data_IF_583645514835
#
_entry.id   IF_583645514835
#
_cell.length_a   1.000
_cell.length_b   1.000
_cell.length_c   1.000
_cell.angle_alpha   90.00
_cell.angle_beta   90.00
_cell.angle_gamma   90.00
#
_symmetry.space_group_name_H-M   'P 1'
#
loop_
_entity.id
_entity.type
_entity.pdbx_description
1 polymer ?
#
# COMPACT_ATOMS: atom_id res chain seq x y z
N UNK A 1 9.16 -16.50 -49.55
CA UNK A 1 9.03 -16.41 -48.31
C UNK A 1 7.91 -15.06 -47.97
N UNK A 2 6.64 -14.92 -47.83
CA UNK A 2 6.16 -14.24 -47.70
C UNK A 2 6.56 -13.21 -46.35
N UNK A 3 6.83 -11.99 -46.73
CA UNK A 3 7.69 -10.86 -45.64
C UNK A 3 6.62 -10.60 -45.12
N UNK A 4 5.16 -10.64 -45.33
CA UNK A 4 3.97 -10.42 -44.65
C UNK A 4 3.66 -11.68 -43.63
N UNK A 5 3.90 -12.84 -43.28
CA UNK A 5 4.09 -13.63 -42.41
C UNK A 5 4.90 -13.48 -41.46
N UNK A 6 6.44 -12.77 -41.57
CA UNK A 6 7.25 -12.81 -41.24
C UNK A 6 7.45 -11.48 -39.55
N UNK A 7 6.32 -10.33 -40.31
CA UNK A 7 5.93 -9.11 -39.80
C UNK A 7 5.38 -9.46 -37.70
N UNK A 8 4.66 -10.22 -37.90
CA UNK A 8 3.91 -10.71 -36.96
C UNK A 8 5.10 -11.48 -35.89
N UNK A 9 6.45 -12.33 -36.20
CA UNK A 9 7.01 -13.13 -35.84
C UNK A 9 7.80 -11.75 -35.41
N UNK A 10 8.62 -10.82 -35.99
CA UNK A 10 9.50 -9.86 -35.59
C UNK A 10 8.74 -9.17 -34.42
N UNK A 11 7.55 -8.51 -34.78
CA UNK A 11 6.89 -7.91 -33.29
C UNK A 11 6.76 -8.31 -32.52
N UNK A 12 6.75 -10.23 -32.47
CA UNK A 12 6.80 -10.80 -31.12
C UNK A 12 7.71 -10.97 -30.61
N UNK A 13 8.96 -11.14 -31.17
CA UNK A 13 10.51 -11.36 -31.11
C UNK A 13 10.12 -10.11 -30.08
N UNK A 14 10.51 -8.70 -31.00
CA UNK A 14 10.81 -7.55 -30.06
C UNK A 14 9.98 -7.02 -28.87
N UNK A 15 8.78 -7.86 -28.97
CA UNK A 15 7.95 -7.35 -27.59
C UNK A 15 8.51 -8.49 -26.62
N UNK A 16 8.69 -9.28 -26.83
CA UNK A 16 9.57 -10.25 -25.80
C UNK A 16 11.02 -10.33 -25.30
N UNK A 17 11.63 -8.89 -25.83
CA UNK A 17 13.15 -8.70 -25.26
C UNK A 17 12.81 -7.16 -25.01
N UNK A 18 12.17 -6.47 -25.67
CA UNK A 18 11.70 -5.31 -25.26
C UNK A 18 11.02 -4.87 -23.38
N UNK A 19 9.76 -5.59 -23.77
CA UNK A 19 8.56 -5.41 -22.50
C UNK A 19 9.71 -5.66 -21.21
N UNK A 20 10.18 -6.88 -21.12
CA UNK A 20 11.29 -7.01 -19.55
C UNK A 20 12.05 -6.78 -19.75
N UNK A 21 12.97 -6.45 -20.48
CA UNK A 21 14.23 -5.08 -20.42
C UNK A 21 13.54 -3.45 -19.60
N UNK A 22 12.39 -2.98 -20.44
CA UNK A 22 11.61 -1.90 -19.98
C UNK A 22 11.14 -2.07 -18.70
N UNK A 23 10.25 -2.93 -18.12
CA UNK A 23 9.55 -3.26 -17.15
C UNK A 23 10.90 -3.60 -15.80
N UNK A 24 12.44 -4.14 -16.03
CA UNK A 24 13.37 -4.56 -15.16
C UNK A 24 13.83 -2.45 -15.52
N UNK A 25 14.09 -2.04 -15.76
CA UNK A 25 14.79 -0.98 -16.03
C UNK A 25 13.71 0.21 -15.06
N UNK A 26 12.25 -0.18 -14.84
CA UNK A 26 11.40 0.23 -13.84
C UNK A 26 11.55 0.06 -12.51
N UNK A 27 11.74 -0.97 -12.43
CA UNK A 27 12.22 -2.12 -11.19
C UNK A 27 13.36 -0.88 -10.28
N UNK A 28 14.25 -0.93 -11.06
CA UNK A 28 15.83 -0.17 -10.29
C UNK A 28 15.60 1.23 -10.33
N UNK A 29 15.07 2.09 -10.86
CA UNK A 29 14.76 2.79 -10.56
C UNK A 29 13.68 3.42 -9.22
N UNK A 30 12.91 2.93 -8.89
CA UNK A 30 12.40 2.48 -7.36
C UNK A 30 13.13 2.55 -6.25
N UNK A 31 14.14 1.15 -6.57
CA UNK A 31 15.15 1.10 -5.73
C UNK A 31 16.01 2.77 -5.53
N UNK A 32 16.67 2.48 -6.25
CA UNK A 32 17.26 4.33 -6.74
C UNK A 32 17.17 5.06 -5.71
N UNK A 33 15.68 5.51 -6.08
CA UNK A 33 14.74 6.26 -5.30
C UNK A 33 14.85 6.16 -4.05
N UNK A 34 14.78 4.88 -3.36
CA UNK A 34 14.60 4.25 -1.89
C UNK A 34 16.23 4.50 -1.22
N UNK A 35 17.50 4.55 -1.90
CA UNK A 35 18.25 4.25 -1.72
C UNK A 35 19.05 5.84 -1.18
N UNK A 36 18.45 6.48 -2.25
CA UNK A 36 18.42 7.96 -2.20
C UNK A 36 17.76 9.14 -1.10
N UNK A 37 16.66 7.95 -0.51
CA UNK A 37 15.85 8.58 0.50
C UNK A 37 16.72 8.15 1.90
N UNK A 38 17.53 7.08 1.81
CA UNK A 38 18.49 6.21 2.91
C UNK A 38 19.22 7.09 2.98
N UNK A 39 19.87 7.26 2.03
CA UNK A 39 21.12 8.19 2.17
C UNK A 39 20.55 9.81 2.58
N UNK A 40 19.42 10.18 2.72
CA UNK A 40 19.16 11.50 3.57
C UNK A 40 19.35 11.12 4.84
N UNK A 41 18.56 10.44 5.48
CA UNK A 41 18.51 9.83 6.94
C UNK A 41 19.47 10.34 8.08
N UNK A 42 20.44 9.35 7.79
CA UNK A 42 21.75 10.21 8.18
C UNK A 42 21.81 11.77 8.56
N UNK A 43 21.81 12.37 7.48
CA UNK A 43 21.95 13.84 6.85
C UNK A 43 20.94 14.28 7.74
N UNK A 44 19.99 14.18 8.55
CA UNK A 44 18.91 14.78 8.93
C UNK A 44 18.91 14.27 10.51
N UNK A 45 20.03 13.98 10.82
CA UNK A 45 20.25 13.05 11.90
C UNK A 45 18.84 11.87 13.03
N UNK A 46 18.53 10.89 11.81
CA UNK A 46 17.80 9.90 11.90
C UNK A 46 18.55 8.86 11.32
N UNK A 47 18.32 8.15 12.58
CA UNK A 47 18.97 6.61 12.35
C UNK A 47 18.11 5.55 11.97
N UNK A 48 18.50 4.76 11.04
CA UNK A 48 17.22 3.99 10.93
C UNK A 48 17.84 2.33 10.27
N UNK A 49 17.13 1.64 10.66
CA UNK A 49 17.19 -0.38 10.27
C UNK A 49 16.89 -0.16 9.30
N UNK A 50 17.39 -0.96 7.55
CA UNK A 50 16.74 -0.79 6.56
C UNK A 50 16.19 -2.25 6.95
N UNK A 51 14.74 -3.15 6.78
CA UNK A 51 14.05 -3.85 6.73
C UNK A 51 13.88 -4.51 5.43
N UNK A 52 13.01 -5.88 5.38
CA UNK A 52 12.93 -6.79 4.36
C UNK A 52 11.22 -6.23 4.17
N UNK A 53 11.28 -6.16 2.66
CA UNK A 53 9.98 -5.24 2.34
C UNK A 53 8.65 -6.24 2.38
N UNK A 54 8.70 -7.44 2.71
CA UNK A 54 8.13 -8.74 2.70
C UNK A 54 7.22 -9.09 3.96
N UNK A 55 8.20 -9.34 4.71
CA UNK A 55 8.17 -9.99 6.08
C UNK A 55 7.41 -8.61 6.59
N UNK A 56 7.86 -7.15 6.85
CA UNK A 56 7.13 -6.62 7.47
C UNK A 56 5.93 -5.66 6.72
N UNK A 57 5.76 -5.90 5.46
CA UNK A 57 4.56 -5.59 4.79
C UNK A 57 2.97 -6.35 5.39
N UNK A 58 3.65 -7.86 5.40
CA UNK A 58 2.62 -8.71 5.99
C UNK A 58 2.47 -8.68 7.48
N UNK A 59 3.21 -8.11 8.27
CA UNK A 59 3.03 -7.58 9.73
C UNK A 59 2.04 -6.27 10.29
N UNK A 60 2.57 -4.94 9.12
CA UNK A 60 1.96 -4.11 9.74
C UNK A 60 0.31 -4.26 9.02
N UNK A 61 -0.21 -5.28 8.39
CA UNK A 61 -1.44 -5.36 8.24
C UNK A 61 -2.23 -4.55 7.22
N UNK A 62 -1.37 -3.73 6.31
CA UNK A 62 -1.99 -2.69 5.54
C UNK A 62 -1.83 -3.44 4.10
N UNK A 63 -3.10 -3.79 3.89
CA UNK A 63 -2.92 -3.52 2.37
C UNK A 63 -2.99 -2.76 1.60
N UNK A 64 -1.55 -2.32 1.18
CA UNK A 64 -0.82 -1.55 -0.20
C UNK A 64 -2.13 -1.40 -1.16
N UNK A 65 -2.60 -0.57 -1.36
CA UNK A 65 -3.47 -0.85 -2.85
C UNK A 65 -3.34 -1.48 -4.51
N UNK A 66 -4.20 -2.50 -4.66
CA UNK A 66 -3.25 -2.93 -5.79
C UNK A 66 -2.53 -2.30 -6.77
N UNK A 67 -2.95 -0.82 -6.62
CA UNK A 67 -2.02 0.36 -7.68
C UNK A 67 -0.61 0.80 -7.12
N UNK A 68 -0.47 0.74 -5.91
CA UNK A 68 0.80 0.92 -5.26
C UNK A 68 1.81 0.20 -4.20
N UNK A 69 2.64 0.22 -5.02
CA UNK A 69 4.29 -0.87 -4.76
C UNK A 69 5.13 0.16 -3.59
N UNK A 70 5.10 -0.78 -2.98
CA UNK A 70 5.89 -0.90 -1.61
C UNK A 70 7.72 -0.47 -2.11
N UNK A 71 8.39 0.37 -2.89
CA UNK A 71 10.00 0.30 -3.19
C UNK A 71 10.87 0.35 -2.19
N UNK A 72 10.38 0.00 -0.45
CA UNK A 72 11.03 -0.15 0.55
C UNK A 72 10.40 0.61 1.73
N UNK A 73 11.17 0.02 3.26
CA UNK A 73 10.74 -0.10 4.29
C UNK A 73 12.18 -0.15 5.36
N UNK A 74 11.79 1.01 6.21
CA UNK A 74 12.58 1.37 6.87
C UNK A 74 12.24 1.43 8.39
N UNK A 75 13.19 0.87 9.84
CA UNK A 75 12.36 1.18 11.24
C UNK A 75 13.05 2.13 11.38
N UNK A 76 12.90 2.89 12.61
CA UNK A 76 13.26 4.10 13.03
C UNK A 76 13.69 4.07 14.31
N UNK A 77 14.63 4.08 14.41
CA UNK A 77 15.70 3.69 15.96
C UNK A 77 15.02 4.46 17.28
N UNK A 78 14.97 5.84 17.07
CA UNK A 78 14.79 6.78 18.22
C UNK A 78 13.62 8.18 17.59
N UNK A 79 12.32 7.83 17.33
CA UNK A 79 11.40 8.68 17.10
C UNK A 79 10.19 7.51 17.13
N UNK A 80 9.58 8.72 17.43
CA UNK A 80 8.11 8.06 17.91
C UNK A 80 7.50 7.71 16.33
N UNK A 81 7.99 7.44 15.28
CA UNK A 81 7.82 6.78 13.82
C UNK A 81 8.53 5.01 14.09
N UNK A 82 7.79 4.31 14.38
CA UNK A 82 8.35 2.71 14.19
C UNK A 82 9.16 2.51 12.85
N UNK A 83 7.44 2.89 11.80
CA UNK A 83 8.55 2.24 10.21
C UNK A 83 8.12 3.51 9.48
N UNK A 84 8.94 3.64 8.25
CA UNK A 84 8.34 4.46 7.06
C UNK A 84 8.66 3.12 5.97
N UNK A 85 7.65 3.67 5.13
CA UNK A 85 7.38 2.92 3.75
C UNK A 85 7.25 3.88 2.78
N UNK A 86 8.60 3.56 2.01
CA UNK A 86 8.74 4.05 0.61
C UNK A 86 7.95 3.53 -0.53
N UNK A 87 6.75 4.57 -1.17
CA UNK A 87 5.68 3.70 -1.58
C UNK A 87 5.56 4.24 -3.21
N UNK A 88 5.65 3.41 -4.41
CA UNK A 88 5.52 4.07 -5.38
C UNK A 88 4.06 3.79 -6.45
N UNK A 89 3.52 5.09 -6.87
CA UNK A 89 2.42 4.90 -7.63
C UNK A 89 2.65 5.62 -9.21
N UNK A 90 2.50 4.64 -9.91
CA UNK A 90 2.45 4.51 -11.89
C UNK A 90 1.22 5.08 -12.10
N UNK A 91 1.67 6.16 -12.59
CA UNK A 91 -0.10 6.77 -13.36
C UNK A 91 0.84 6.94 -14.79
N UNK A 92 0.01 7.63 -15.84
CA UNK A 92 0.07 7.88 -17.04
C UNK A 92 1.29 9.20 -17.59
N UNK A 93 1.34 9.71 -16.09
CA UNK A 93 2.01 10.74 -16.73
C UNK A 93 3.58 10.90 -15.55
N UNK A 94 3.90 9.61 -15.36
CA UNK A 94 5.10 8.83 -14.62
C UNK A 94 4.90 8.26 -13.18
N UNK A 95 6.16 8.19 -12.63
CA UNK A 95 6.05 7.66 -11.20
C UNK A 95 6.13 8.54 -10.33
N UNK A 96 5.34 9.09 -9.18
CA UNK A 96 5.08 9.41 -7.86
C UNK A 96 5.89 8.52 -6.68
N UNK A 97 6.33 9.07 -6.07
CA UNK A 97 6.53 8.51 -4.72
C UNK A 97 6.21 9.24 -3.65
N UNK A 98 5.70 8.25 -2.34
CA UNK A 98 5.19 8.50 -1.05
C UNK A 98 5.27 7.95 -0.19
N UNK A 99 5.69 8.71 0.91
CA UNK A 99 5.86 8.04 2.20
C UNK A 99 4.72 8.39 2.77
N UNK A 100 4.88 6.80 3.34
CA UNK A 100 3.97 6.41 4.67
C UNK A 100 4.54 5.97 5.44
N UNK A 101 4.25 6.59 6.87
CA UNK A 101 4.87 6.53 8.36
C UNK A 101 3.38 5.43 9.41
N UNK A 102 4.04 4.20 9.74
CA UNK A 102 3.42 4.15 10.61
C UNK A 102 3.78 4.54 12.47
N UNK A 103 3.26 4.89 13.24
CA UNK A 103 3.41 5.35 14.74
C UNK A 103 2.77 4.29 14.92
N UNK A 104 3.24 3.65 15.76
CA UNK A 104 2.76 2.52 16.47
C UNK A 104 1.76 3.29 17.92
N UNK A 105 0.64 3.49 18.15
CA UNK A 105 0.30 4.24 19.42
C UNK A 105 0.95 3.28 20.63
N UNK A 106 1.32 3.71 21.68
CA UNK A 106 1.49 3.15 22.87
C UNK A 106 0.38 3.17 23.64
N UNK A 107 -0.43 3.58 23.23
CA UNK A 107 -1.64 3.32 24.56
C UNK A 107 -2.24 1.74 24.14
N UNK A 108 -1.98 0.80 24.65
CA UNK A 108 -2.78 -0.01 24.54
C UNK A 108 -4.14 -0.01 25.03
N UNK A 109 -4.95 1.01 24.11
CA UNK A 109 -6.52 1.01 24.63
C UNK A 109 -6.32 -0.89 23.89
N UNK A 110 -6.54 -1.37 24.74
CA UNK A 110 -7.40 -2.63 24.85
C UNK A 110 -8.31 -2.74 24.04
N UNK A 111 -8.27 -3.57 23.40
CA UNK A 111 -9.92 -3.61 22.19
C UNK A 111 -11.01 -3.85 22.97
N UNK A 112 -11.09 -2.82 23.74
CA UNK A 112 -12.55 -2.69 24.15
C UNK A 112 -13.45 -2.95 22.83
N UNK A 113 -14.06 -4.03 22.55
CA UNK A 113 -15.12 -3.77 21.40
C UNK A 113 -15.72 -2.97 21.51
N UNK A 114 -15.66 -1.47 20.04
CA UNK A 114 -16.74 -0.35 20.26
C UNK A 114 -18.02 -1.04 20.63
N UNK A 115 -18.31 -1.04 21.84
CA UNK A 115 -19.75 -0.85 22.18
C UNK A 115 -20.83 -0.32 21.27
N UNK A 116 -20.90 -0.67 20.50
CA UNK A 116 -21.43 -0.40 19.68
C UNK A 116 -23.21 -0.10 19.52
N UNK A 117 -23.42 0.99 19.94
CA UNK A 117 -24.56 0.59 19.90
C UNK A 117 -25.56 1.23 18.96
N UNK A 118 -26.50 0.54 18.58
CA UNK A 118 -27.36 0.36 17.15
C UNK A 118 -28.29 1.08 17.02
N UNK A 119 -28.92 1.92 16.15
CA UNK A 119 -30.05 2.47 15.97
C UNK A 119 -30.91 1.53 15.46
N UNK A 120 -31.86 0.75 15.68
CA UNK A 120 -32.88 -0.06 14.97
C UNK A 120 -34.15 0.07 15.05
N UNK A 121 -34.98 0.32 13.69
CA UNK A 121 -36.32 1.14 13.71
C UNK A 121 -36.99 -0.55 13.96
N UNK A 122 -37.89 -0.19 14.55
CA UNK A 122 -38.97 -0.99 15.02
C UNK A 122 -40.32 -0.66 13.82
N UNK A 123 -40.29 -1.83 12.87
CA UNK A 123 -41.33 -1.74 11.76
C UNK A 123 -42.76 -2.47 12.46
N UNK A 124 -44.21 -1.70 12.35
CA UNK A 124 -45.25 -2.61 12.39
C UNK A 124 -45.40 -3.94 12.15
N UNK A 125 -44.46 -4.47 10.83
CA UNK A 125 -44.99 -5.74 10.11
C UNK A 125 -43.73 -6.05 9.73
N UNK A 126 -43.11 -7.26 9.95
CA UNK A 126 -41.63 -7.63 9.45
C UNK A 126 -41.75 -7.63 7.95
N UNK A 127 -42.78 -7.77 7.72
CA UNK A 127 -43.18 -7.49 5.84
C UNK A 127 -43.00 -6.28 5.23
N UNK A 128 -42.66 -5.21 5.55
CA UNK A 128 -42.29 -3.51 5.16
C UNK A 128 -43.44 -2.63 5.83
N UNK A 129 -43.70 -3.06 6.85
CA UNK A 129 -44.33 -2.16 7.49
C UNK A 129 -43.64 -0.79 7.85
N UNK A 130 -44.93 0.29 8.12
CA UNK A 130 -44.24 1.55 8.69
C UNK A 130 -43.40 1.41 10.04
N UNK A 131 -42.78 2.63 9.94
CA UNK A 131 -41.58 2.93 11.51
C UNK A 131 -42.05 3.25 12.53
N UNK A 132 -43.03 2.50 13.43
CA UNK A 132 -43.69 2.75 14.90
C UNK A 132 -42.93 3.11 15.88
N UNK A 133 -41.49 2.78 15.76
CA UNK A 133 -40.83 3.03 16.84
C UNK A 133 -39.18 2.97 16.32
N UNK A 134 -38.73 3.00 17.73
CA UNK A 134 -36.92 3.65 16.95
C UNK A 134 -36.47 2.96 18.32
N UNK A 135 -35.78 1.88 18.44
CA UNK A 135 -34.95 1.31 19.19
C UNK A 135 -33.59 1.31 19.53
N UNK A 136 -32.70 1.41 20.38
CA UNK A 136 -31.62 1.06 20.73
C UNK A 136 -31.06 -0.07 21.03
N UNK A 137 -29.99 -0.46 20.42
CA UNK A 137 -30.20 -2.33 20.49
C UNK A 137 -27.86 -2.03 20.75
N UNK A 138 -27.84 -2.55 21.74
CA UNK A 138 -26.43 -2.04 22.56
C UNK A 138 -26.02 -2.52 24.22
N UNK A 139 -25.02 -3.14 24.33
CA UNK A 139 -24.45 -3.33 25.72
C UNK A 139 -23.96 -1.82 26.35
#
# INVERSE_FOLDING_TARGET
MDIGKLIPIIIAFVSAVLLPLFLSKRKKEGHKKFEEFCRHLPGIGVRFTELDKESEQAKLGKKISRAQKSEGVVALEERNIDFIIVASVTSQYGVNYYIEYLVKSTFDLREESLKKTKMVRKKSSLFGGKVVDIVWKGD
#
